data_IF_861370686397
#
_entry.id   IF_861370686397
#
_cell.length_a   1.000
_cell.length_b   1.000
_cell.length_c   1.000
_cell.angle_alpha   90.00
_cell.angle_beta   90.00
_cell.angle_gamma   90.00
#
_symmetry.space_group_name_H-M   'P 1'
#
loop_
_entity.id
_entity.type
_entity.pdbx_description
1 polymer ?
#
# COMPACT_ATOMS: atom_id res chain seq x y z
N UNK A 1 -5.65 -28.69 4.76
CA UNK A 1 -4.89 -27.89 5.24
C UNK A 1 -5.07 -26.48 4.48
N UNK A 2 -4.35 -25.30 5.54
CA UNK A 2 -5.15 -24.10 5.36
C UNK A 2 -4.55 -23.43 4.06
N UNK A 3 -4.82 -22.76 3.45
CA UNK A 3 -4.30 -22.08 2.26
C UNK A 3 -2.69 -21.18 2.85
N UNK A 4 -2.45 -20.95 3.90
CA UNK A 4 -0.71 -20.88 4.70
C UNK A 4 -0.23 -22.09 4.53
N UNK A 5 -0.85 -22.65 5.23
CA UNK A 5 0.27 -24.21 5.18
C UNK A 5 0.79 -24.79 3.81
N UNK A 6 0.02 -25.11 2.56
CA UNK A 6 0.21 -24.80 1.40
C UNK A 6 1.10 -23.80 0.70
N UNK A 7 0.90 -22.76 0.88
CA UNK A 7 1.83 -21.78 0.68
C UNK A 7 3.50 -21.82 0.94
N UNK A 8 3.26 -22.25 2.67
CA UNK A 8 4.71 -22.57 3.17
C UNK A 8 5.21 -23.69 2.93
N UNK A 9 4.63 -24.55 2.22
CA UNK A 9 5.18 -25.73 2.04
C UNK A 9 5.96 -25.93 0.83
N UNK A 10 5.10 -25.21 -0.42
CA UNK A 10 5.03 -24.24 -1.72
C UNK A 10 6.56 -23.47 -1.50
N UNK A 11 6.77 -22.58 -0.40
CA UNK A 11 7.76 -21.59 -0.45
C UNK A 11 9.34 -22.82 -0.10
N UNK A 12 8.88 -23.48 0.67
CA UNK A 12 9.93 -24.11 1.08
C UNK A 12 10.45 -25.02 0.02
N UNK A 13 9.78 -25.67 -0.69
CA UNK A 13 10.13 -26.67 -2.26
C UNK A 13 10.29 -25.48 -3.20
N UNK A 14 10.07 -24.33 -3.20
CA UNK A 14 11.06 -23.51 -4.10
C UNK A 14 11.78 -22.40 -3.64
N UNK A 15 12.78 -22.50 -2.45
CA UNK A 15 13.80 -22.36 -1.61
C UNK A 15 14.77 -23.54 -1.79
N UNK A 16 14.41 -24.94 -1.69
CA UNK A 16 15.36 -26.13 -2.10
C UNK A 16 15.73 -26.36 -3.37
N UNK A 17 15.11 -25.23 -4.38
CA UNK A 17 15.12 -25.06 -5.90
C UNK A 17 14.30 -25.44 -6.96
N UNK A 18 13.01 -25.36 -6.10
CA UNK A 18 11.84 -26.43 -7.32
C UNK A 18 11.52 -24.76 -8.27
N UNK A 19 11.71 -24.93 -9.73
CA UNK A 19 11.85 -24.07 -10.63
C UNK A 19 9.81 -24.41 -11.45
N UNK A 20 9.90 -23.41 -12.25
CA UNK A 20 8.44 -23.10 -12.83
C UNK A 20 8.43 -24.24 -13.88
N UNK A 21 8.82 -25.11 -14.66
CA UNK A 21 9.30 -25.83 -15.57
C UNK A 21 9.01 -27.17 -14.92
N UNK A 22 9.16 -27.20 -13.17
CA UNK A 22 8.79 -28.68 -12.63
C UNK A 22 7.75 -28.59 -11.38
N UNK A 23 6.92 -27.24 -11.90
CA UNK A 23 5.66 -27.03 -10.84
C UNK A 23 4.57 -28.21 -11.36
N UNK A 24 4.04 -28.63 -11.06
CA UNK A 24 2.35 -29.83 -11.13
C UNK A 24 1.36 -28.73 -11.22
N UNK A 25 0.17 -29.23 -11.09
CA UNK A 25 -1.28 -29.09 -11.65
C UNK A 25 -1.77 -28.45 -10.37
N UNK A 26 -1.00 -29.45 -9.27
CA UNK A 26 -1.66 -29.02 -7.87
C UNK A 26 -0.87 -27.43 -7.51
N UNK A 27 0.42 -27.24 -7.51
CA UNK A 27 1.11 -26.24 -7.20
C UNK A 27 0.55 -25.16 -8.26
N UNK A 28 0.12 -25.28 -9.54
CA UNK A 28 -0.56 -23.90 -9.90
C UNK A 28 -1.63 -23.99 -9.95
N UNK A 29 -2.79 -24.61 -9.37
CA UNK A 29 -3.97 -24.25 -8.94
C UNK A 29 -3.92 -24.20 -7.67
N UNK A 30 -2.74 -24.12 -6.60
CA UNK A 30 -2.58 -23.40 -5.64
C UNK A 30 -2.60 -21.92 -5.38
N UNK A 31 -1.14 -21.42 -6.74
CA UNK A 31 -0.90 -20.34 -6.75
C UNK A 31 -2.02 -19.59 -7.76
N UNK A 32 -3.33 -20.17 -8.45
CA UNK A 32 -4.20 -19.25 -8.72
C UNK A 32 -5.56 -19.20 -7.50
N UNK A 33 -5.40 -19.98 -6.94
CA UNK A 33 -6.19 -19.54 -5.10
C UNK A 33 -5.82 -18.71 -4.12
N UNK A 34 -4.58 -18.72 -4.10
CA UNK A 34 -3.74 -17.56 -3.29
C UNK A 34 -4.17 -16.03 -4.08
N UNK A 35 -3.63 -16.07 -5.64
CA UNK A 35 -4.77 -14.76 -6.31
C UNK A 35 -6.01 -14.34 -5.93
N UNK A 36 -6.87 -15.64 -6.07
CA UNK A 36 -8.00 -14.79 -5.84
C UNK A 36 -8.42 -15.14 -4.67
N UNK A 37 -8.03 -15.61 -3.49
CA UNK A 37 -8.15 -14.72 -2.24
C UNK A 37 -7.81 -13.81 -1.83
N UNK A 38 -6.66 -12.92 -2.52
CA UNK A 38 -5.82 -11.39 -2.62
C UNK A 38 -6.78 -11.24 -3.06
N UNK A 39 -7.93 -11.49 -4.44
CA UNK A 39 -8.60 -10.50 -4.80
C UNK A 39 -10.05 -10.17 -4.24
N UNK A 40 -10.13 -11.39 -3.50
CA UNK A 40 -11.01 -11.64 -2.68
C UNK A 40 -11.19 -10.59 -1.45
N UNK A 41 -9.78 -10.32 -0.86
CA UNK A 41 -9.58 -9.61 0.47
C UNK A 41 -9.84 -10.40 1.37
N UNK A 42 -9.90 -11.70 1.36
CA UNK A 42 -9.77 -12.64 2.62
C UNK A 42 -8.35 -13.29 3.09
N UNK A 43 -7.18 -12.73 2.44
CA UNK A 43 -5.87 -12.51 2.93
C UNK A 43 -5.04 -11.22 2.36
N UNK A 44 -4.76 -10.63 3.45
CA UNK A 44 -4.07 -9.74 3.21
C UNK A 44 -2.38 -9.45 4.08
N UNK A 45 -1.80 -8.76 3.48
CA UNK A 45 0.21 -8.64 3.03
C UNK A 45 0.48 -8.21 4.61
N UNK A 46 -0.54 -7.19 5.07
CA UNK A 46 -1.00 -7.21 6.79
C UNK A 46 -2.20 -6.57 7.04
N UNK A 47 -2.81 -6.29 8.11
CA UNK A 47 -3.86 -6.57 8.81
C UNK A 47 -4.19 -5.90 10.38
N UNK A 48 -5.04 -5.12 10.49
CA UNK A 48 -4.68 -4.96 12.13
C UNK A 48 -5.00 -6.01 13.45
N UNK A 49 -4.46 -5.52 14.37
CA UNK A 49 -4.62 -6.45 15.54
C UNK A 49 -5.62 -6.19 15.89
N UNK A 50 -6.23 -7.99 15.81
CA UNK A 50 -7.52 -8.01 16.15
C UNK A 50 -8.73 -8.37 15.26
N UNK A 51 -8.43 -8.23 14.38
CA UNK A 51 -9.29 -8.86 12.87
C UNK A 51 -9.26 -10.43 12.55
N UNK A 52 -8.40 -11.23 13.25
CA UNK A 52 -8.72 -12.25 12.78
C UNK A 52 -8.80 -13.09 14.26
N UNK A 53 -9.44 -13.94 14.02
CA UNK A 53 -8.93 -15.81 15.59
C UNK A 53 -7.83 -16.15 15.19
N UNK A 54 -6.70 -15.49 15.78
CA UNK A 54 -5.67 -15.54 15.93
C UNK A 54 -4.82 -17.14 15.29
N UNK A 55 -4.30 -17.15 14.18
CA UNK A 55 -3.43 -18.14 13.73
C UNK A 55 -2.60 -18.06 14.67
N UNK A 56 -1.75 -19.02 15.53
CA UNK A 56 -0.89 -19.11 16.65
C UNK A 56 0.53 -19.11 15.65
N UNK A 57 1.19 -18.59 14.99
CA UNK A 57 2.46 -18.66 14.65
C UNK A 57 2.98 -17.08 14.15
N UNK A 58 2.82 -15.93 14.71
CA UNK A 58 3.81 -14.89 14.34
C UNK A 58 5.00 -14.69 15.08
N UNK A 59 6.32 -15.11 14.49
CA UNK A 59 7.65 -14.55 14.99
C UNK A 59 7.56 -12.80 15.38
N UNK A 60 7.36 -12.59 16.63
CA UNK A 60 7.58 -11.07 16.65
C UNK A 60 8.59 -10.19 16.01
N UNK A 61 8.76 -10.10 15.54
CA UNK A 61 9.84 -8.50 14.98
C UNK A 61 9.31 -7.72 15.58
N UNK A 62 9.82 -6.88 16.76
CA UNK A 62 9.49 -5.89 17.41
C UNK A 62 10.25 -4.41 16.10
N UNK A 63 9.38 -3.95 15.54
CA UNK A 63 8.91 -2.73 14.72
C UNK A 63 7.62 -1.94 15.84
N UNK A 64 7.75 -1.10 15.92
CA UNK A 64 6.84 -0.39 16.73
C UNK A 64 5.64 0.11 16.42
N UNK A 65 5.46 -0.95 15.56
CA UNK A 65 3.82 -1.14 14.85
C UNK A 65 3.04 -2.20 15.58
N UNK A 66 2.75 -1.91 17.19
CA UNK A 66 1.63 -2.82 18.12
C UNK A 66 0.68 -3.20 17.60
N UNK A 67 0.13 -2.36 16.67
CA UNK A 67 -1.65 -2.61 15.99
C UNK A 67 -1.80 -2.85 14.94
N UNK A 68 -0.85 -3.42 14.05
CA UNK A 68 -0.56 -4.15 13.17
C UNK A 68 0.54 -5.39 13.15
N UNK A 69 -0.44 -7.04 12.15
CA UNK A 69 0.70 -7.83 12.11
C UNK A 69 1.15 -8.10 10.61
N UNK A 70 2.08 -8.48 9.92
CA UNK A 70 2.55 -8.81 9.24
C UNK A 70 2.50 -10.16 8.37
N UNK A 71 1.79 -10.49 7.68
CA UNK A 71 1.74 -11.90 6.53
C UNK A 71 2.87 -12.09 5.71
N UNK A 72 3.91 -12.50 6.35
CA UNK A 72 5.02 -13.21 5.74
C UNK A 72 4.73 -14.23 4.51
N UNK A 73 4.18 -15.03 4.70
CA UNK A 73 3.80 -15.81 3.91
C UNK A 73 2.80 -15.45 2.69
N UNK A 74 1.90 -14.02 2.71
CA UNK A 74 1.29 -13.46 2.09
C UNK A 74 2.66 -13.33 0.48
N UNK A 75 3.13 -12.41 1.45
CA UNK A 75 4.94 -11.73 0.42
C UNK A 75 5.19 -13.17 -0.23
N UNK A 76 5.15 -14.40 0.83
CA UNK A 76 6.11 -15.61 -0.26
C UNK A 76 5.04 -16.02 -1.42
N UNK A 77 4.12 -16.27 -0.93
CA UNK A 77 3.12 -16.58 -1.96
C UNK A 77 2.89 -15.63 -3.31
N UNK A 78 3.23 -14.17 -2.98
CA UNK A 78 3.45 -13.20 -3.98
C UNK A 78 4.68 -13.51 -5.00
N UNK A 79 6.01 -14.02 -4.18
CA UNK A 79 7.10 -14.03 -4.45
C UNK A 79 7.01 -15.55 -5.42
N UNK A 80 6.35 -16.98 -5.38
CA UNK A 80 5.85 -17.96 -6.05
C UNK A 80 5.68 -17.44 -7.12
N UNK A 81 4.44 -16.35 -7.21
CA UNK A 81 3.61 -16.17 -8.40
C UNK A 81 5.08 -16.18 -9.23
N UNK A 82 5.52 -14.95 -8.79
CA UNK A 82 6.99 -14.69 -10.19
C UNK A 82 7.84 -15.45 -10.50
N UNK A 83 7.90 -16.47 -9.14
CA UNK A 83 9.28 -17.27 -9.23
C UNK A 83 8.95 -18.26 -10.29
N UNK A 84 7.67 -19.41 -10.08
CA UNK A 84 7.06 -20.40 -10.40
C UNK A 84 6.36 -20.37 -11.68
N UNK A 85 6.16 -19.19 -12.19
CA UNK A 85 5.53 -18.81 -14.13
C UNK A 85 6.38 -18.40 -14.72
N UNK A 86 6.10 -18.79 -16.02
CA UNK A 86 6.88 -18.20 -16.98
C UNK A 86 6.46 -17.07 -17.90
N UNK A 87 7.00 -16.36 -18.52
CA UNK A 87 6.37 -15.19 -19.31
C UNK A 87 5.67 -15.28 -20.46
N UNK A 88 4.27 -15.02 -20.32
CA UNK A 88 3.53 -15.54 -21.69
C UNK A 88 3.35 -14.07 -22.56
N UNK A 89 2.64 -13.70 -23.69
CA UNK A 89 2.11 -12.90 -24.45
C UNK A 89 0.41 -13.55 -24.05
N UNK A 90 -0.02 -12.60 -23.57
CA UNK A 90 -1.46 -12.33 -23.95
C UNK A 90 -2.17 -11.01 -24.44
N UNK A 91 -3.29 -11.44 -25.08
CA UNK A 91 -3.26 -10.28 -26.09
C UNK A 91 -4.78 -9.39 -25.53
N UNK A 92 -4.74 -8.27 -25.15
CA UNK A 92 -6.29 -7.54 -24.98
C UNK A 92 -6.55 -6.39 -25.48
N UNK A 93 -7.65 -6.40 -26.35
CA UNK A 93 -7.56 -5.59 -27.55
C UNK A 93 -6.90 -5.89 -28.48
N UNK A 94 -6.49 -4.38 -29.09
CA UNK A 94 -5.33 -3.77 -29.91
C UNK A 94 -4.10 -4.42 -29.12
N UNK A 95 -3.80 -4.62 -28.17
CA UNK A 95 -2.46 -4.42 -27.44
C UNK A 95 -2.17 -6.02 -26.31
N UNK A 96 -0.30 -6.35 -26.57
CA UNK A 96 0.19 -7.78 -26.39
C UNK A 96 0.94 -7.19 -25.45
N UNK A 97 0.46 -8.24 -24.22
CA UNK A 97 1.24 -7.76 -22.99
C UNK A 97 2.02 -8.98 -22.42
N UNK A 98 3.13 -8.82 -21.68
CA UNK A 98 4.24 -9.98 -21.86
C UNK A 98 4.48 -10.02 -20.33
N UNK A 99 3.96 -10.53 -19.32
CA UNK A 99 3.78 -10.74 -18.41
C UNK A 99 3.94 -12.21 -17.47
N UNK A 100 4.32 -12.51 -16.42
CA UNK A 100 4.19 -13.92 -15.55
C UNK A 100 2.43 -13.85 -15.00
N UNK A 101 2.07 -12.64 -14.84
CA UNK A 101 0.30 -12.69 -14.27
C UNK A 101 -0.15 -12.39 -15.25
N UNK A 102 -0.97 -13.22 -15.24
CA UNK A 102 -2.41 -12.80 -15.81
C UNK A 102 -3.13 -11.68 -15.79
N UNK A 103 -3.61 -11.08 -16.67
CA UNK A 103 -4.61 -9.52 -16.70
C UNK A 103 -5.62 -10.17 -15.66
N UNK A 104 -6.08 -9.40 -14.83
CA UNK A 104 -7.52 -9.21 -14.05
C UNK A 104 -8.42 -8.94 -14.47
N UNK A 105 -9.25 -9.56 -14.25
CA UNK A 105 -10.78 -9.54 -15.01
C UNK A 105 -11.49 -8.69 -13.84
N UNK A 106 -11.80 -7.07 -14.07
CA UNK A 106 -12.81 -6.54 -13.72
C UNK A 106 -14.10 -6.23 -13.42
N UNK A 107 -14.43 -7.49 -14.03
CA UNK A 107 -16.56 -7.00 -13.63
C UNK A 107 -17.05 -7.00 -12.27
N UNK A 108 -16.22 -7.76 -11.42
CA UNK A 108 -16.61 -7.78 -9.92
C UNK A 108 -16.82 -6.58 -9.39
N UNK A 109 -15.82 -5.18 -9.98
CA UNK A 109 -15.69 -3.72 -9.07
C UNK A 109 -17.15 -3.05 -9.72
N UNK A 110 -17.74 -3.32 -10.62
CA UNK A 110 -18.82 -2.96 -11.08
C UNK A 110 -20.11 -3.57 -10.36
N UNK A 111 -19.99 -4.57 -9.88
CA UNK A 111 -20.99 -5.42 -8.27
C UNK A 111 -21.06 -4.78 -7.47
N UNK A 112 -19.53 -4.24 -6.86
CA UNK A 112 -19.34 -3.49 -5.96
C UNK A 112 -19.56 -2.27 -5.88
N UNK A 113 -20.19 -1.24 -6.79
CA UNK A 113 -20.42 -0.11 -6.75
C UNK A 113 -19.12 1.15 -7.62
N UNK A 114 -18.06 0.14 -7.55
CA UNK A 114 -16.53 0.78 -7.87
C UNK A 114 -16.79 1.66 -8.91
N UNK A 115 -16.34 2.55 -9.23
CA UNK A 115 -15.78 3.48 -10.38
C UNK A 115 -14.82 3.61 -10.97
N UNK A 116 -14.63 2.95 -12.38
CA UNK A 116 -12.77 2.94 -12.54
C UNK A 116 -13.64 3.50 -14.06
N UNK A 117 -12.83 4.97 -14.29
CA UNK A 117 -12.46 5.66 -15.08
C UNK A 117 -11.61 4.71 -16.44
N UNK A 118 -12.40 5.28 -17.70
CA UNK A 118 -11.61 4.65 -18.99
C UNK A 118 -10.08 5.60 -18.86
N UNK A 119 -9.11 4.32 -19.77
CA UNK A 119 -8.13 4.78 -20.32
C UNK A 119 -6.75 4.89 -19.38
N UNK A 120 -6.63 3.90 -19.23
CA UNK A 120 -5.24 3.55 -18.30
C UNK A 120 -4.86 3.35 -16.73
N UNK A 121 -6.22 2.81 -15.94
CA UNK A 121 -6.24 2.20 -14.85
C UNK A 121 -5.80 0.92 -15.13
N UNK A 122 -5.08 0.57 -14.25
CA UNK A 122 -4.34 -0.81 -14.22
C UNK A 122 -4.58 -1.05 -12.88
N UNK A 123 -4.88 -2.75 -12.71
CA UNK A 123 -5.00 -3.43 -11.23
C UNK A 123 -4.64 -4.94 -12.04
N UNK A 124 -3.51 -4.96 -10.66
CA UNK A 124 -2.86 -6.54 -11.17
C UNK A 124 -3.71 -7.54 -10.35
N UNK A 125 -3.61 -8.46 -11.06
CA UNK A 125 -3.83 -9.29 -10.07
C UNK A 125 -3.05 -9.80 -9.31
N UNK A 126 -4.55 -10.30 -8.16
CA UNK A 126 -3.94 -10.26 -6.41
C UNK A 126 -3.62 -8.59 -6.05
N UNK A 127 -4.30 -7.95 -6.39
CA UNK A 127 -4.97 -6.63 -5.70
C UNK A 127 -6.21 -6.45 -5.39
N UNK A 128 -6.60 -5.97 -4.40
CA UNK A 128 -8.29 -6.31 -3.43
C UNK A 128 -8.08 -4.13 -3.65
N UNK A 129 -9.70 -4.12 -4.41
CA UNK A 129 -10.22 -2.90 -4.74
C UNK A 129 -11.55 -3.28 -4.06
N UNK A 130 -12.34 -2.62 -2.80
CA UNK A 130 -13.42 -2.42 -1.81
C UNK A 130 -14.47 -2.09 -2.76
N UNK A 131 -15.80 -2.15 -2.15
CA UNK A 131 -16.52 -1.19 -2.86
C UNK A 131 -16.83 0.06 -2.68
N UNK A 132 -17.71 0.88 -3.52
CA UNK A 132 -17.79 2.12 -3.78
C UNK A 132 -16.60 2.92 -4.18
N UNK A 133 -15.69 2.12 -4.52
CA UNK A 133 -14.07 2.62 -4.64
C UNK A 133 -14.05 3.93 -5.98
N UNK A 134 -13.62 4.60 -6.14
CA UNK A 134 -13.34 5.55 -7.12
C UNK A 134 -11.99 5.45 -7.69
N UNK A 135 -11.44 5.37 -8.71
CA UNK A 135 -10.50 5.43 -9.29
C UNK A 135 -10.34 5.74 -10.97
N UNK A 136 -9.52 6.89 -10.51
CA UNK A 136 -9.24 7.86 -11.40
C UNK A 136 -7.87 7.15 -12.28
N UNK A 137 -8.46 7.80 -13.80
CA UNK A 137 -7.06 7.52 -15.39
C UNK A 137 -6.10 8.64 -15.10
N UNK A 138 -4.26 7.98 -15.68
CA UNK A 138 -4.05 6.95 -15.59
C UNK A 138 -3.63 6.38 -13.92
N UNK A 139 -4.33 5.51 -13.65
CA UNK A 139 -3.80 4.87 -11.77
C UNK A 139 -2.86 3.55 -12.21
N UNK A 140 -2.44 3.06 -10.92
CA UNK A 140 -2.00 1.96 -11.13
C UNK A 140 -2.10 0.76 -9.75
N UNK A 141 -2.79 -0.30 -9.30
CA UNK A 141 -2.39 -1.07 -8.25
C UNK A 141 -1.83 -2.15 -7.95
N UNK A 142 -1.01 -2.46 -7.59
CA UNK A 142 0.33 -3.56 -7.78
C UNK A 142 -0.58 -4.74 -6.84
N UNK A 143 0.04 -6.28 -7.30
CA UNK A 143 -0.22 -7.47 -6.33
C UNK A 143 -0.28 -7.15 -4.78
N UNK A 144 -1.27 -7.49 -4.17
CA UNK A 144 -1.11 -7.53 -2.62
C UNK A 144 -1.35 -6.18 -2.08
N UNK A 145 -1.43 -5.68 -3.36
CA UNK A 145 -2.24 -4.21 -2.45
C UNK A 145 -3.94 -4.12 -2.22
N UNK A 146 -3.88 -4.25 -0.93
CA UNK A 146 -5.32 -3.96 -0.54
C UNK A 146 -5.66 -2.50 -0.32
N UNK A 147 -7.17 -1.98 -0.74
CA UNK A 147 -7.66 -0.52 -1.13
C UNK A 147 -9.09 -0.81 -0.19
N UNK A 148 -9.09 -0.25 0.81
CA UNK A 148 -10.42 -0.31 1.50
C UNK A 148 -12.07 -0.12 0.64
N UNK A 149 -13.24 0.10 1.54
CA UNK A 149 -13.69 0.61 0.45
C UNK A 149 -14.09 2.39 0.51
N UNK A 150 -14.81 2.78 -0.38
CA UNK A 150 -15.24 4.20 -0.26
C UNK A 150 -13.65 5.21 -0.69
N UNK A 151 -12.79 4.06 -1.06
CA UNK A 151 -11.46 5.25 -1.40
C UNK A 151 -11.51 5.77 -2.66
N UNK A 152 -10.61 6.83 -2.49
CA UNK A 152 -10.87 7.65 -4.21
C UNK A 152 -8.74 7.55 -4.13
N UNK A 153 -8.51 6.92 -5.22
CA UNK A 153 -7.25 6.79 -6.46
C UNK A 153 -7.18 7.71 -7.11
N UNK A 154 -6.76 8.81 -7.23
CA UNK A 154 -6.49 10.23 -8.38
C UNK A 154 -6.25 9.64 -9.08
N UNK A 155 -5.87 10.60 -10.22
CA UNK A 155 -5.11 10.69 -11.57
C UNK A 155 -3.53 10.67 -11.40
N UNK A 156 -3.07 9.36 -12.12
CA UNK A 156 -1.47 9.31 -11.69
C UNK A 156 -1.18 8.46 -10.64
N UNK A 157 -1.70 8.24 -9.83
CA UNK A 157 -1.20 7.30 -8.72
C UNK A 157 -1.22 6.70 -8.81
N UNK A 158 -0.34 5.72 -7.57
CA UNK A 158 0.44 4.10 -7.78
C UNK A 158 0.87 3.59 -6.29
N UNK A 159 -0.27 2.85 -6.26
CA UNK A 159 -0.19 2.14 -5.14
C UNK A 159 0.49 0.34 -5.20
N UNK A 160 1.48 0.79 -4.89
CA UNK A 160 2.40 -0.38 -4.60
C UNK A 160 2.10 -1.49 -3.98
N UNK A 161 3.19 -2.95 -4.25
CA UNK A 161 3.11 -4.26 -3.75
C UNK A 161 2.42 -4.46 -1.86
N UNK A 162 1.95 -4.91 -1.98
CA UNK A 162 1.31 -5.12 -0.50
C UNK A 162 0.97 -3.66 -0.06
N UNK A 163 0.94 -2.70 -0.40
CA UNK A 163 0.20 -1.74 0.55
C UNK A 163 -0.99 -1.86 0.72
N UNK A 164 -1.41 -1.27 1.97
CA UNK A 164 -2.16 -1.09 3.01
C UNK A 164 -3.18 0.08 3.14
N UNK A 165 -4.02 0.08 2.38
CA UNK A 165 -4.83 1.63 2.08
C UNK A 165 -6.32 1.15 2.96
N UNK A 166 -6.68 2.09 3.84
CA UNK A 166 -7.87 1.62 4.81
C UNK A 166 -8.80 2.29 3.96
N UNK A 167 -10.21 2.20 5.17
CA UNK A 167 -11.57 2.47 4.28
C UNK A 167 -11.49 4.22 4.04
N UNK A 168 -12.34 4.86 2.63
CA UNK A 168 -13.04 6.19 2.66
C UNK A 168 -11.34 7.29 2.72
N UNK A 169 -9.95 6.83 2.60
CA UNK A 169 -9.07 7.23 2.08
C UNK A 169 -9.07 7.99 0.77
N UNK A 170 -8.43 9.48 0.83
CA UNK A 170 -8.26 10.30 0.23
C UNK A 170 -6.72 10.29 -0.63
N UNK A 171 -6.86 9.20 -1.94
CA UNK A 171 -5.21 9.48 -2.40
C UNK A 171 -5.50 10.86 -3.68
N UNK A 172 -4.39 11.72 -3.20
CA UNK A 172 -4.42 13.39 -3.96
C UNK A 172 -3.64 12.57 -5.79
N UNK A 173 -4.23 13.43 -6.93
CA UNK A 173 -3.44 13.50 -7.87
C UNK A 173 -1.67 13.44 -7.75
N UNK A 174 -0.98 12.07 -8.58
CA UNK A 174 0.02 12.21 -8.98
C UNK A 174 0.99 11.36 -6.89
N UNK A 175 0.03 10.84 -6.20
CA UNK A 175 0.46 10.32 -5.24
C UNK A 175 1.35 9.21 -5.05
N UNK A 176 2.35 8.64 -4.96
CA UNK A 176 2.90 7.28 -4.60
C UNK A 176 2.92 6.87 -3.27
N UNK A 177 1.99 5.48 -3.48
CA UNK A 177 2.71 4.47 -1.77
C UNK A 177 3.25 3.65 -2.23
N UNK A 178 4.28 3.32 -1.44
CA UNK A 178 5.54 2.76 -1.98
C UNK A 178 4.91 0.59 -1.92
N UNK A 179 5.84 0.24 -2.60
CA UNK A 179 5.42 -1.24 -2.43
C UNK A 179 6.60 -1.76 -1.31
N UNK A 180 6.29 -2.36 -0.30
CA UNK A 180 6.98 -3.00 0.16
C UNK A 180 7.08 -4.82 0.38
N UNK A 181 7.44 -5.59 -1.14
CA UNK A 181 7.49 -7.07 -1.22
C UNK A 181 8.89 -7.62 -0.63
N UNK A 182 10.23 -7.13 -1.08
CA UNK A 182 11.31 -7.22 -0.79
C UNK A 182 12.07 -7.14 0.46
N UNK A 183 12.57 -7.58 0.87
CA UNK A 183 12.37 -8.45 2.00
C UNK A 183 10.83 -8.30 2.24
N UNK A 184 10.77 -9.97 2.80
CA UNK A 184 9.22 -10.39 3.52
C UNK A 184 8.85 -9.81 4.67
N UNK A 185 9.85 -9.60 5.13
CA UNK A 185 9.96 -9.62 6.67
C UNK A 185 9.30 -7.97 7.20
N UNK A 186 9.76 -6.96 6.23
CA UNK A 186 9.89 -5.72 5.96
C UNK A 186 8.20 -5.32 6.16
N UNK A 187 7.92 -4.37 6.68
CA UNK A 187 6.69 -3.83 7.34
C UNK A 187 6.02 -3.15 5.78
N UNK A 188 4.87 -3.23 5.13
CA UNK A 188 4.31 -2.90 4.06
C UNK A 188 4.10 -1.15 4.61
N UNK A 189 3.76 -0.55 3.48
CA UNK A 189 3.17 0.84 3.56
C UNK A 189 1.73 0.69 3.72
N UNK A 190 0.99 1.34 5.38
CA UNK A 190 -0.23 1.18 5.85
C UNK A 190 -0.86 3.33 5.65
N UNK A 191 -1.76 2.76 5.13
CA UNK A 191 -2.10 4.40 5.17
C UNK A 191 -4.09 3.90 5.84
N UNK A 192 -4.23 4.36 7.21
CA UNK A 192 -4.99 4.38 8.03
C UNK A 192 -6.64 4.97 7.11
N UNK A 193 -7.69 4.47 7.80
CA UNK A 193 -8.94 4.88 7.45
C UNK A 193 -8.93 6.25 7.61
N UNK A 194 -10.09 6.84 6.22
CA UNK A 194 -10.03 8.35 6.74
C UNK A 194 -8.94 9.08 6.39
N UNK A 195 -7.49 8.93 6.36
CA UNK A 195 -6.33 9.34 5.53
C UNK A 195 -6.97 10.26 4.22
N UNK A 196 -6.87 11.64 4.12
CA UNK A 196 -6.09 12.51 3.10
C UNK A 196 -4.93 12.50 2.95
N UNK A 197 -4.85 12.36 1.89
CA UNK A 197 -3.52 12.80 1.11
C UNK A 197 -3.35 13.55 -0.29
N UNK A 198 -2.69 14.91 0.47
CA UNK A 198 -2.77 16.03 -0.49
C UNK A 198 -1.91 15.42 -2.18
N UNK A 199 -2.18 15.95 -3.20
CA UNK A 199 -1.29 15.80 -4.47
C UNK A 199 0.36 15.70 -4.84
N UNK A 200 0.66 14.81 -5.17
CA UNK A 200 2.47 14.42 -5.26
C UNK A 200 2.67 14.11 -3.88
N UNK A 201 1.82 13.82 -3.01
CA UNK A 201 2.88 12.92 -2.05
C UNK A 201 3.29 11.71 -2.19
N UNK A 202 4.36 11.21 -1.22
CA UNK A 202 5.13 9.81 -1.69
C UNK A 202 4.98 9.22 0.25
N UNK A 203 4.52 8.31 0.06
CA UNK A 203 4.43 7.49 1.35
C UNK A 203 5.53 6.24 0.85
N UNK A 204 6.05 5.79 1.80
CA UNK A 204 7.53 4.45 1.23
C UNK A 204 7.96 3.94 2.52
N UNK A 205 8.80 2.93 1.99
CA UNK A 205 9.66 2.12 2.92
C UNK A 205 8.79 1.63 4.21
N UNK A 206 7.47 1.46 4.19
CA UNK A 206 7.21 0.63 5.52
C UNK A 206 6.34 1.83 6.30
N UNK A 207 6.94 2.87 5.97
CA UNK A 207 5.68 3.94 6.84
C UNK A 207 4.23 3.99 6.92
N UNK A 208 4.06 4.44 8.10
CA UNK A 208 2.34 4.35 8.33
C UNK A 208 1.92 5.75 8.77
N UNK A 209 0.49 5.94 8.16
CA UNK A 209 -0.38 6.87 8.30
C UNK A 209 -1.27 7.13 9.46
N UNK A 210 -1.64 7.86 10.20
CA UNK A 210 -2.62 6.94 11.38
C UNK A 210 -3.58 7.69 10.86
N UNK A 211 -5.16 6.85 11.20
CA UNK A 211 -6.37 7.75 10.87
C UNK A 211 -6.61 8.64 10.50
N UNK A 212 -7.78 9.65 9.53
CA UNK A 212 -7.87 10.97 9.63
C UNK A 212 -7.06 12.02 9.90
N UNK A 213 -5.86 11.69 9.74
CA UNK A 213 -4.99 12.25 9.16
C UNK A 213 -5.17 13.18 7.66
N UNK A 214 -4.85 14.90 7.91
CA UNK A 214 -4.46 14.96 6.64
C UNK A 214 -2.98 15.81 6.23
N UNK A 215 -2.65 15.28 4.95
CA UNK A 215 -1.04 15.14 4.76
C UNK A 215 -1.00 16.18 3.45
N UNK A 216 -0.47 17.27 3.63
CA UNK A 216 -0.09 18.37 2.43
C UNK A 216 0.48 18.14 1.45
N UNK A 217 -0.16 18.57 0.36
CA UNK A 217 0.39 18.38 -0.72
C UNK A 217 2.10 18.39 -1.09
N UNK A 218 3.07 17.50 -1.88
CA UNK A 218 4.10 16.94 -1.87
C UNK A 218 4.85 16.78 -0.52
N UNK A 219 4.40 16.47 0.53
CA UNK A 219 4.90 16.09 1.57
C UNK A 219 5.52 13.95 1.40
N UNK A 220 6.72 13.84 1.40
CA UNK A 220 7.18 12.97 1.72
C UNK A 220 7.69 12.59 3.04
N UNK A 221 7.03 11.15 2.99
CA UNK A 221 6.73 10.15 4.33
C UNK A 221 7.28 9.15 4.26
N UNK A 222 8.47 8.72 4.99
CA UNK A 222 9.60 7.67 4.65
C UNK A 222 10.21 7.76 6.18
N UNK A 223 10.65 6.58 6.79
CA UNK A 223 10.94 6.23 8.37
C UNK A 223 12.53 7.13 8.00
N UNK A 224 13.30 7.79 7.08
CA UNK A 224 14.38 8.32 7.18
C UNK A 224 14.43 10.06 7.24
N UNK A 225 12.44 10.53 7.54
CA UNK A 225 12.91 11.99 7.57
C UNK A 225 12.13 11.92 8.90
N UNK A 226 12.50 12.95 9.74
CA UNK A 226 11.54 12.94 10.97
C UNK A 226 10.47 13.57 11.08
N UNK A 227 9.69 13.05 11.92
CA UNK A 227 8.13 13.81 12.13
C UNK A 227 8.13 14.44 13.51
N UNK A 228 8.67 16.18 13.68
CA UNK A 228 7.99 16.35 14.46
C UNK A 228 6.67 16.71 15.27
N UNK A 229 6.01 15.95 16.09
CA UNK A 229 4.68 15.76 16.44
C UNK A 229 5.11 17.18 17.53
N UNK A 230 4.15 17.78 17.01
CA UNK A 230 4.13 19.12 17.93
C UNK A 230 2.95 19.21 18.91
N UNK A 231 1.79 18.17 18.44
CA UNK A 231 1.02 17.68 19.25
C UNK A 231 0.93 17.22 20.60
N UNK A 232 1.99 16.38 20.86
CA UNK A 232 2.71 15.36 21.57
C UNK A 232 4.26 15.99 22.07
N UNK A 233 5.12 16.82 21.86
CA UNK A 233 6.14 17.23 21.68
C UNK A 233 7.15 16.62 21.66
N UNK A 234 7.01 15.54 20.57
CA UNK A 234 7.81 14.26 20.53
C UNK A 234 8.29 14.04 19.03
N UNK A 235 9.46 13.38 18.89
CA UNK A 235 10.11 13.42 17.30
C UNK A 235 9.82 12.08 17.39
N UNK A 236 9.31 11.10 15.60
CA UNK A 236 8.50 10.11 15.28
C UNK A 236 9.55 9.83 14.17
N UNK A 237 9.89 8.69 13.78
CA UNK A 237 10.39 7.54 12.91
C UNK A 237 9.47 7.08 12.47
N UNK A 238 9.40 6.60 10.57
CA UNK A 238 8.24 6.06 9.88
C UNK A 238 7.20 5.77 10.60
N UNK A 239 6.20 6.77 10.95
CA UNK A 239 5.13 6.50 11.59
C UNK A 239 4.77 8.49 11.93
N UNK A 240 3.47 8.81 11.24
CA UNK A 240 2.85 9.68 11.54
C UNK A 240 0.92 9.23 12.28
N UNK A 241 1.09 10.07 13.92
CA UNK A 241 -0.07 9.55 14.73
C UNK A 241 -1.42 9.77 13.96
N UNK A 242 -2.41 8.93 14.29
CA UNK A 242 -3.84 9.79 14.03
C UNK A 242 -3.40 11.34 14.00
N UNK A 243 -5.33 11.65 13.82
CA UNK A 243 -5.64 12.97 13.44
C UNK A 243 -4.65 13.74 13.64
N UNK A 244 -3.34 14.38 12.75
CA UNK A 244 -2.91 15.05 12.47
C UNK A 244 -2.70 15.79 10.96
N UNK A 245 -2.80 16.70 11.17
CA UNK A 245 -2.53 17.87 9.97
C UNK A 245 -0.79 18.04 9.89
N UNK A 246 -0.27 17.09 8.77
CA UNK A 246 0.86 17.06 8.49
C UNK A 246 1.65 17.72 7.41
N UNK A 247 2.82 18.65 7.26
CA UNK A 247 3.26 19.11 6.19
C UNK A 247 4.93 19.09 6.10
N UNK A 248 5.50 19.28 4.91
CA UNK A 248 7.00 19.32 4.55
C UNK A 248 7.99 20.72 5.47
N UNK A 249 8.49 20.51 5.86
CA UNK A 249 9.45 22.11 6.45
C UNK A 249 10.62 21.32 6.53
N UNK A 250 11.53 22.42 6.11
CA UNK A 250 12.59 22.04 6.38
C UNK A 250 13.43 22.62 8.14
N UNK A 251 14.47 21.61 8.57
CA UNK A 251 15.19 21.90 9.49
C UNK A 251 16.97 22.00 9.64
N UNK A 252 17.51 22.44 10.09
CA UNK A 252 19.12 22.87 9.87
C UNK A 252 19.82 21.40 10.01
N UNK A 253 20.66 21.46 9.33
CA UNK A 253 21.70 20.43 8.78
C UNK A 253 23.01 20.34 9.23
N UNK A 254 23.40 19.78 10.42
CA UNK A 254 24.64 19.50 10.96
C UNK A 254 25.83 19.64 9.46
N UNK A 255 25.64 18.99 8.68
CA UNK A 255 26.40 19.25 6.99
C UNK A 255 26.11 20.19 6.55
N UNK A 256 25.60 21.48 7.04
CA UNK A 256 26.33 22.93 6.64
C UNK A 256 27.24 23.42 7.39
N UNK A 257 27.85 23.15 8.29
CA UNK A 257 29.22 22.93 8.75
C UNK A 257 30.65 22.21 7.74
N UNK A 258 29.94 22.31 6.79
CA UNK A 258 30.85 21.60 5.43
C UNK A 258 31.50 23.01 4.51
N UNK A 259 32.71 23.66 3.96
CA UNK A 259 32.98 23.87 3.46
C UNK A 259 32.12 24.90 2.12
N UNK A 260 31.55 23.23 1.49
CA UNK A 260 30.87 23.35 0.55
C UNK A 260 29.68 24.29 0.11
N UNK A 261 28.93 24.54 2.18
CA UNK A 261 27.68 24.88 2.25
C UNK A 261 27.97 26.05 2.77
N UNK A 262 27.99 27.20 2.28
CA UNK A 262 28.63 28.86 2.49
C UNK A 262 27.18 29.07 2.84
N UNK A 263 26.82 29.52 4.29
CA UNK A 263 25.40 29.92 5.01
C UNK A 263 24.67 29.01 5.45
N UNK A 264 25.46 27.50 5.74
CA UNK A 264 24.35 26.71 6.14
C UNK A 264 23.47 25.18 5.63
N UNK A 265 23.13 24.15 5.66
CA UNK A 265 22.67 23.37 4.62
C UNK A 265 20.92 22.84 6.14
N UNK A 266 19.94 22.62 4.98
CA UNK A 266 18.78 22.20 5.69
C UNK A 266 18.21 20.61 5.03
N UNK A 267 17.83 19.65 5.74
CA UNK A 267 16.92 18.67 5.40
C UNK A 267 15.82 18.71 5.67
N UNK A 268 14.79 18.11 4.52
CA UNK A 268 13.47 17.76 5.49
C UNK A 268 13.56 17.34 6.42
N UNK A 269 11.84 17.75 6.66
CA UNK A 269 11.43 17.37 7.84
C UNK A 269 9.99 17.35 7.62
N UNK A 270 8.81 16.26 8.78
CA UNK A 270 7.64 16.65 8.32
C UNK A 270 7.15 16.96 9.94
N UNK A 271 6.39 18.28 10.12
CA UNK A 271 5.85 18.77 11.31
C UNK A 271 4.45 18.58 11.21
N UNK A 272 3.93 17.78 12.36
CA UNK A 272 2.42 17.37 12.36
C UNK A 272 1.96 18.39 13.63
N UNK A 273 0.93 19.15 13.33
CA UNK A 273 -0.18 19.26 13.86
C UNK A 273 -1.67 18.82 14.71
N UNK A 274 -2.42 19.66 15.48
CA UNK A 274 -3.67 19.44 15.33
C UNK A 274 -4.83 19.71 13.89
N UNK A 275 -5.54 18.82 13.56
CA UNK A 275 -6.58 19.18 12.13
C UNK A 275 -7.34 20.40 12.94
N UNK A 276 -7.27 21.08 12.31
CA UNK A 276 -8.24 22.30 12.56
C UNK A 276 -9.65 22.08 11.86
N UNK A 277 -10.64 22.59 12.35
CA UNK A 277 -12.06 22.34 12.46
C UNK A 277 -11.79 23.22 11.04
N UNK A 278 -11.77 23.99 10.19
CA UNK A 278 -11.76 24.82 8.93
C UNK A 278 -11.04 23.85 8.31
N UNK A 279 -10.13 22.86 8.17
CA UNK A 279 -10.03 21.86 7.54
C UNK A 279 -10.82 20.86 6.92
N UNK A 280 -11.37 20.25 8.18
CA UNK A 280 -12.42 19.17 8.65
C UNK A 280 -13.55 19.56 7.53
N UNK A 281 -13.90 21.08 7.74
CA UNK A 281 -15.05 21.68 6.84
C UNK A 281 -14.86 21.50 5.26
N UNK A 282 -13.69 21.50 5.13
CA UNK A 282 -13.30 21.72 3.84
C UNK A 282 -13.54 19.99 2.85
N UNK A 283 -12.70 19.46 3.94
CA UNK A 283 -12.49 18.05 3.47
C UNK A 283 -13.65 17.23 3.11
N UNK A 284 -14.85 17.84 3.94
CA UNK A 284 -16.43 17.23 4.06
C UNK A 284 -17.14 17.71 2.49
N UNK A 285 -16.92 18.91 3.34
CA UNK A 285 -17.53 19.70 1.33
C UNK A 285 -17.43 19.21 0.16
N UNK A 286 -15.96 18.56 0.00
CA UNK A 286 -15.59 17.80 -0.99
C UNK A 286 -16.23 16.92 -0.80
N UNK A 287 -16.20 16.08 -0.38
CA UNK A 287 -16.97 14.36 -0.08
C UNK A 287 -18.57 14.47 -0.40
N UNK A 288 -19.06 15.34 -0.09
CA UNK A 288 -20.35 15.89 -0.67
C UNK A 288 -20.65 15.35 -1.89
N UNK A 289 -19.55 16.77 -2.70
CA UNK A 289 -19.80 16.65 -4.28
C UNK A 289 -19.56 15.43 -5.01
N UNK A 290 -18.39 14.43 -4.16
CA UNK A 290 -18.37 13.03 -4.71
C UNK A 290 -19.37 12.20 -4.78
N UNK A 291 -21.00 12.11 -3.90
CA UNK A 291 -21.48 11.31 -3.46
C UNK A 291 -22.74 11.73 -4.54
N UNK A 292 -22.62 12.55 -5.74
CA UNK A 292 -23.59 13.04 -6.81
C UNK A 292 -23.02 12.55 -8.13
#
# INVERSE_FOLDING_TARGET
>A
MSLQSDVEDLWQRYDDGLTAAETDSDDRALLERFLEALEAGEIRAAEPDGSAERSSASSQTQSGNDDWTVNEWVKQGILLNFGLRETEAREYGDVTYHDVLPLRATEDLGHRGTRNTPDGTVIRRGAYVGSDAIMMSPSFVNIGAYVGDGTLIDSSDTVGSCAQIGENVKLGANTLIGGVLEPVEDDPVIVEDGVSLGAGCRVTSGFRVGANSIVGENTLLTPRIPVYDLVKEEVLFGELPPERRAFTRFVESSVGEHDLFDGGAYKPAVVATHVEEETLEAAEKEDILRDN
#
